data_IF_087160741245
#
_entry.id   IF_087160741245
#
_cell.length_a   1.000
_cell.length_b   1.000
_cell.length_c   1.000
_cell.angle_alpha   90.00
_cell.angle_beta   90.00
_cell.angle_gamma   90.00
#
_symmetry.space_group_name_H-M   'P 1'
#
loop_
_entity.id
_entity.type
_entity.pdbx_description
1 polymer ?
#
# COMPACT_ATOMS: atom_id res chain seq x y z
N UNK A 1 6.77 -13.30 -23.15
CA UNK A 1 7.17 -12.16 -23.22
C UNK A 1 8.52 -11.68 -22.30
N UNK A 2 9.14 -10.80 -22.69
CA UNK A 2 10.48 -10.68 -21.76
C UNK A 2 9.77 -9.85 -20.54
N UNK A 3 9.86 -10.60 -19.36
CA UNK A 3 8.86 -9.97 -17.79
C UNK A 3 10.03 -9.19 -17.30
N UNK A 4 9.47 -7.67 -17.18
CA UNK A 4 10.05 -6.84 -17.47
C UNK A 4 10.27 -6.66 -15.64
N UNK A 5 10.06 -7.62 -15.05
CA UNK A 5 9.66 -7.54 -13.41
C UNK A 5 10.67 -7.98 -12.59
N UNK A 6 11.57 -7.60 -11.87
CA UNK A 6 12.85 -7.65 -11.11
C UNK A 6 12.30 -9.15 -10.56
N UNK A 7 12.98 -10.16 -10.11
CA UNK A 7 13.10 -11.34 -9.23
C UNK A 7 13.47 -10.83 -7.93
N UNK A 8 13.10 -12.42 -7.37
CA UNK A 8 13.60 -12.23 -5.64
C UNK A 8 15.44 -12.19 -5.84
N UNK A 9 15.83 -13.45 -6.79
CA UNK A 9 17.50 -13.22 -7.29
C UNK A 9 17.75 -12.02 -7.45
N UNK A 10 17.37 -11.01 -8.40
CA UNK A 10 17.68 -9.55 -8.84
C UNK A 10 17.79 -8.75 -7.33
N UNK A 11 16.64 -8.93 -6.99
CA UNK A 11 16.53 -8.07 -5.65
C UNK A 11 17.67 -8.37 -4.53
N UNK A 12 17.90 -9.78 -3.96
CA UNK A 12 18.81 -9.69 -3.55
C UNK A 12 20.47 -9.46 -3.92
N UNK A 13 20.48 -9.83 -5.06
CA UNK A 13 21.58 -9.02 -6.31
C UNK A 13 22.32 -7.37 -5.85
N UNK A 14 21.04 -7.05 -5.87
CA UNK A 14 21.28 -5.63 -5.29
C UNK A 14 21.64 -5.04 -3.73
N UNK A 15 21.19 -6.45 -2.74
CA UNK A 15 21.62 -5.76 -1.55
C UNK A 15 22.75 -5.19 -1.43
N UNK A 16 22.88 -4.29 -0.44
CA UNK A 16 24.25 -3.88 -0.53
C UNK A 16 24.88 -3.05 -1.61
N UNK A 17 24.91 -3.03 -2.69
CA UNK A 17 24.96 -2.46 -4.00
C UNK A 17 24.51 -0.98 -4.39
N UNK A 18 23.17 -0.84 -3.98
CA UNK A 18 21.99 0.08 -4.03
C UNK A 18 20.82 0.06 -3.09
N UNK A 19 20.25 1.35 -2.75
CA UNK A 19 19.41 1.28 -2.30
C UNK A 19 17.71 1.18 -2.62
N UNK A 20 17.28 0.54 -2.49
CA UNK A 20 15.67 0.75 -3.18
C UNK A 20 14.92 1.58 -2.89
N UNK A 21 13.83 2.06 -3.58
CA UNK A 21 12.61 2.04 -3.00
C UNK A 21 11.40 1.62 -2.95
N UNK A 22 11.15 2.08 -1.70
CA UNK A 22 9.12 1.32 -1.79
C UNK A 22 8.12 2.16 -0.81
N UNK A 23 6.78 1.87 -1.93
CA UNK A 23 5.90 2.84 -1.30
C UNK A 23 4.65 1.76 -1.09
N UNK A 24 3.66 1.96 -0.02
CA UNK A 24 2.67 1.77 0.09
C UNK A 24 1.43 2.65 -0.73
N UNK A 25 1.09 1.84 -1.65
CA UNK A 25 0.00 2.24 -2.51
C UNK A 25 -1.11 1.73 -2.50
N UNK A 26 -2.48 2.14 -2.97
CA UNK A 26 -3.63 1.90 -2.20
C UNK A 26 -4.58 2.02 -3.20
N UNK A 27 -4.53 2.38 -4.44
CA UNK A 27 -5.45 3.02 -5.68
C UNK A 27 -4.37 2.69 -6.84
N UNK A 28 -5.34 2.35 -8.46
CA UNK A 28 -4.01 2.33 -9.62
C UNK A 28 -3.87 3.44 -9.52
N UNK A 29 -4.23 4.89 -9.72
CA UNK A 29 -3.90 6.01 -10.36
C UNK A 29 -2.05 6.01 -9.01
N UNK A 30 -1.77 5.86 -7.90
CA UNK A 30 -0.78 5.46 -7.25
C UNK A 30 -0.16 4.56 -7.38
N UNK A 31 -0.55 3.19 -8.01
CA UNK A 31 0.61 2.33 -8.64
C UNK A 31 0.91 2.84 -9.99
N UNK A 32 0.23 3.49 -10.92
CA UNK A 32 0.83 4.04 -12.36
C UNK A 32 1.51 5.01 -11.73
N UNK A 33 1.34 6.19 -10.91
CA UNK A 33 2.82 7.23 -10.84
C UNK A 33 3.82 6.43 -9.56
N UNK A 34 3.88 5.79 -9.57
CA UNK A 34 4.85 4.63 -8.85
C UNK A 34 5.98 4.32 -9.77
N UNK A 35 5.41 3.73 -10.65
CA UNK A 35 5.69 3.10 -12.06
C UNK A 35 6.82 3.95 -12.54
N UNK A 36 5.52 5.15 -13.08
CA UNK A 36 5.66 6.03 -14.55
C UNK A 36 7.25 6.89 -13.44
N UNK A 37 7.26 6.82 -11.71
CA UNK A 37 8.16 7.77 -11.58
C UNK A 37 9.69 7.05 -10.66
N UNK A 38 9.51 5.55 -11.48
CA UNK A 38 10.66 4.34 -11.25
C UNK A 38 10.77 3.77 -10.13
N UNK A 39 9.62 3.95 -9.30
CA UNK A 39 9.70 3.32 -7.69
C UNK A 39 10.14 1.30 -7.80
N UNK A 40 11.22 0.81 -7.26
CA UNK A 40 11.39 -0.27 -6.94
C UNK A 40 10.05 -1.16 -7.14
N UNK A 41 10.40 -1.32 -5.60
CA UNK A 41 8.56 -1.72 -4.92
C UNK A 41 7.68 -1.38 -4.71
N UNK A 42 6.64 -2.20 -4.34
CA UNK A 42 5.02 -1.68 -3.91
C UNK A 42 4.72 -2.37 -2.92
N UNK A 43 4.07 -2.20 -1.70
CA UNK A 43 3.35 -2.67 -0.68
C UNK A 43 1.88 -2.40 -1.39
N UNK A 44 0.74 -3.15 -1.31
CA UNK A 44 0.31 -2.93 -2.01
C UNK A 44 -1.14 -3.63 -1.29
N UNK A 45 -2.87 -3.42 -1.07
CA UNK A 45 -3.56 -4.32 -0.54
C UNK A 45 -4.13 -5.32 -1.39
N UNK A 46 -3.68 -6.78 -1.12
CA UNK A 46 -4.59 -7.22 -2.05
C UNK A 46 -5.55 -7.45 -2.97
N UNK A 47 -6.53 -6.69 -2.68
CA UNK A 47 -7.76 -6.11 -3.26
C UNK A 47 -7.59 -5.78 -4.41
N UNK A 48 -6.00 -4.77 -4.39
CA UNK A 48 -5.75 -3.38 -5.58
C UNK A 48 -5.13 -4.83 -6.72
N UNK A 49 -4.53 -5.78 -6.49
CA UNK A 49 -4.07 -6.48 -7.52
C UNK A 49 -5.13 -7.26 -8.54
N UNK A 50 -4.72 -7.00 -9.60
CA UNK A 50 -5.58 -7.54 -11.13
C UNK A 50 -5.32 -7.04 -12.24
N UNK A 51 -5.45 -7.81 -12.99
CA UNK A 51 -5.25 -7.22 -14.63
C UNK A 51 -4.74 -5.63 -14.81
N UNK A 52 -5.75 -4.96 -14.02
CA UNK A 52 -5.78 -3.18 -14.16
C UNK A 52 -4.99 -2.69 -13.06
N UNK A 53 -4.30 -3.19 -12.41
CA UNK A 53 -3.06 -2.99 -11.39
C UNK A 53 -1.83 -3.56 -12.47
N UNK A 54 -2.02 -4.65 -12.87
CA UNK A 54 -0.64 -4.74 -14.41
C UNK A 54 -0.65 -4.21 -15.30
N UNK A 55 -1.48 -3.43 -15.67
CA UNK A 55 -1.83 -2.73 -16.87
C UNK A 55 -0.85 -1.47 -16.61
N UNK A 56 -1.33 -0.61 -15.05
CA UNK A 56 -0.93 0.66 -14.28
C UNK A 56 0.36 0.18 -14.02
N UNK A 57 0.48 -0.77 -13.35
CA UNK A 57 2.31 -1.24 -12.67
C UNK A 57 3.08 -2.71 -13.60
N UNK A 58 3.34 -2.46 -14.79
CA UNK A 58 3.72 -3.54 -15.30
C UNK A 58 5.48 -4.46 -14.76
N UNK A 59 5.70 -2.99 -14.40
CA UNK A 59 7.34 -3.54 -13.89
C UNK A 59 7.62 -3.44 -12.56
N UNK A 60 6.86 -2.20 -11.55
CA UNK A 60 7.13 -2.83 -10.23
C UNK A 60 7.05 -3.73 -9.12
N UNK A 61 7.74 -4.00 -8.75
CA UNK A 61 7.72 -5.57 -7.97
C UNK A 61 6.51 -5.46 -6.09
N UNK A 62 5.86 -6.05 -6.54
CA UNK A 62 4.66 -5.51 -5.49
C UNK A 62 4.38 -6.42 -4.66
N UNK A 63 4.34 -6.36 -3.49
CA UNK A 63 3.81 -7.03 -2.09
C UNK A 63 2.70 -6.82 -1.46
N UNK A 64 1.75 -8.03 -2.10
CA UNK A 64 0.33 -7.85 -1.66
C UNK A 64 0.10 -8.06 0.27
N UNK A 65 -0.21 -7.03 1.06
CA UNK A 65 0.08 -7.12 2.52
C UNK A 65 -0.98 -8.29 3.00
N UNK A 66 -0.82 -9.47 3.41
CA UNK A 66 -1.51 -10.48 4.49
C UNK A 66 -1.96 -9.75 5.77
N UNK A 67 -3.04 -8.82 5.63
CA UNK A 67 -2.88 -8.32 6.90
C UNK A 67 -3.29 -8.97 8.67
N UNK A 68 -2.49 -8.81 9.25
CA UNK A 68 -2.77 -9.46 10.66
C UNK A 68 -4.02 -9.54 11.40
N UNK A 69 -4.76 -10.70 11.80
CA UNK A 69 -6.31 -9.88 11.86
C UNK A 69 -7.01 -10.82 11.08
N UNK A 70 -6.95 -10.02 9.72
CA UNK A 70 -7.80 -11.18 8.31
C UNK A 70 -7.85 -12.14 7.73
N UNK A 71 -6.52 -12.52 8.25
CA UNK A 71 -5.71 -14.21 8.39
C UNK A 71 -5.86 -14.97 9.83
N UNK A 72 -5.94 -16.23 10.14
CA UNK A 72 -5.95 -16.22 11.38
C UNK A 72 -5.12 -17.25 11.58
N UNK A 73 -5.54 -18.39 10.38
CA UNK A 73 -4.73 -19.84 10.14
C UNK A 73 -3.52 -19.28 8.81
N UNK A 74 -2.31 -20.80 8.95
CA UNK A 74 -1.69 -20.56 8.08
C UNK A 74 -2.58 -21.26 6.83
N UNK A 75 -3.69 -21.96 6.62
CA UNK A 75 -4.22 -22.32 6.00
C UNK A 75 -4.84 -21.04 4.98
N UNK A 76 -5.43 -20.41 5.87
CA UNK A 76 -6.18 -18.70 4.96
C UNK A 76 -4.76 -18.29 4.91
N UNK A 77 -3.54 -17.95 5.38
CA UNK A 77 -2.81 -17.00 4.77
C UNK A 77 -2.05 -17.93 2.95
N UNK A 78 -2.60 -19.19 3.28
CA UNK A 78 -2.08 -20.06 2.07
C UNK A 78 -2.54 -20.01 1.09
N UNK A 79 -3.98 -19.87 1.39
CA UNK A 79 -5.08 -19.38 0.70
C UNK A 79 -4.62 -18.25 -0.21
N UNK A 80 -4.99 -17.20 0.35
CA UNK A 80 -4.90 -15.59 0.22
C UNK A 80 -3.32 -15.16 -0.53
N UNK A 81 -2.06 -15.98 -0.19
CA UNK A 81 -0.64 -15.54 -0.99
C UNK A 81 -0.95 -16.32 -2.03
N UNK A 82 -1.55 -17.69 -2.21
CA UNK A 82 -1.86 -18.06 -4.39
C UNK A 82 -2.97 -17.38 -4.83
N UNK A 83 -3.86 -16.40 -4.12
CA UNK A 83 -5.00 -15.88 -4.52
C UNK A 83 -3.99 -14.31 -5.20
N UNK A 84 -3.52 -14.01 -4.04
CA UNK A 84 -2.36 -12.52 -4.33
C UNK A 84 -1.25 -12.76 -5.98
N UNK A 85 -0.87 -14.00 -5.40
CA UNK A 85 0.33 -14.22 -6.69
C UNK A 85 -0.38 -14.75 -8.08
N UNK A 86 -1.45 -15.31 -8.09
CA UNK A 86 -2.31 -15.15 -9.52
C UNK A 86 -2.90 -13.97 -9.61
N UNK A 87 -3.52 -13.04 -9.00
CA UNK A 87 -3.82 -11.51 -9.39
C UNK A 87 -2.61 -10.45 -9.75
N UNK A 88 -1.25 -11.62 -9.58
CA UNK A 88 -0.12 -10.69 -10.22
C UNK A 88 1.06 -10.34 -9.05
N UNK A 89 1.06 -10.53 -7.76
CA UNK A 89 1.74 -10.01 -6.49
C UNK A 89 2.99 -11.06 -6.87
N UNK A 90 4.32 -10.33 -6.46
CA UNK A 90 5.18 -11.00 -6.85
C UNK A 90 6.18 -11.79 -5.47
N UNK A 91 6.01 -10.91 -4.16
CA UNK A 91 5.37 -11.69 -3.41
C UNK A 91 4.52 -11.56 -2.35
N UNK A 92 4.30 -11.49 -0.88
CA UNK A 92 3.95 -11.49 0.61
C UNK A 92 4.43 -10.77 0.98
N UNK A 93 3.42 -9.77 1.90
CA UNK A 93 3.98 -9.35 3.38
C UNK A 93 3.27 -10.26 4.24
N UNK A 94 3.39 -10.90 5.59
CA UNK A 94 3.40 -11.81 6.29
C UNK A 94 4.07 -11.58 8.15
N UNK A 95 3.40 -10.72 8.42
CA UNK A 95 3.39 -10.83 9.60
C UNK A 95 3.36 -11.71 11.31
N UNK A 96 2.42 -12.58 10.48
CA UNK A 96 2.13 -13.79 11.28
C UNK A 96 3.28 -14.03 12.09
N UNK A 97 2.85 -15.23 12.34
CA UNK A 97 3.96 -15.87 13.62
C UNK A 97 4.37 -16.86 12.82
N UNK A 98 6.07 -17.64 12.84
CA UNK A 98 7.21 -18.27 11.97
C UNK A 98 6.42 -19.27 11.33
N UNK A 99 5.83 -20.12 12.19
CA UNK A 99 5.35 -21.27 11.27
C UNK A 99 4.32 -21.37 10.34
N UNK A 100 3.78 -19.93 10.23
CA UNK A 100 3.01 -19.35 8.91
C UNK A 100 4.24 -18.86 7.87
N UNK A 101 4.87 -18.29 8.47
CA UNK A 101 5.91 -17.51 7.20
C UNK A 101 6.93 -18.88 6.75
N UNK A 102 7.24 -19.90 7.51
CA UNK A 102 7.73 -21.58 7.02
C UNK A 102 7.11 -21.98 5.79
N UNK A 103 5.58 -22.05 6.78
CA UNK A 103 5.17 -23.09 5.93
C UNK A 103 4.87 -22.25 4.19
N UNK A 104 4.24 -20.95 3.96
CA UNK A 104 4.19 -20.12 3.13
C UNK A 104 5.63 -20.16 2.23
N UNK A 105 7.08 -20.05 2.40
CA UNK A 105 8.04 -20.37 2.32
C UNK A 105 8.44 -21.82 1.58
N UNK A 106 8.13 -22.76 2.46
CA UNK A 106 8.34 -24.09 2.15
C UNK A 106 7.90 -24.30 0.93
N UNK A 107 6.46 -23.83 0.28
CA UNK A 107 5.92 -23.72 -1.23
C UNK A 107 6.38 -23.15 -2.19
N UNK A 108 7.55 -22.15 -1.77
CA UNK A 108 8.46 -21.67 -2.62
C UNK A 108 7.29 -19.80 -3.00
N UNK A 109 6.73 -19.44 -2.13
CA UNK A 109 6.21 -18.36 -2.07
C UNK A 109 7.37 -17.46 -1.20
N UNK A 110 7.64 -16.19 -1.80
CA UNK A 110 8.88 -15.09 -1.55
C UNK A 110 8.05 -14.36 -0.21
N UNK A 111 8.06 -14.54 0.62
CA UNK A 111 7.69 -13.61 2.21
C UNK A 111 8.69 -12.56 2.41
N UNK A 112 8.18 -11.55 2.76
CA UNK A 112 8.63 -10.81 3.59
C UNK A 112 7.76 -10.54 5.26
N UNK A 113 8.79 -10.90 5.72
CA UNK A 113 8.66 -10.64 7.07
C UNK A 113 8.56 -9.09 7.71
N UNK A 114 8.13 -9.07 9.51
CA UNK A 114 8.12 -7.94 9.84
C UNK A 114 8.94 -8.13 11.32
N UNK A 115 9.81 -6.75 11.60
CA UNK A 115 10.65 -6.94 12.93
C UNK A 115 10.63 -5.69 13.19
N UNK A 116 11.32 -5.32 14.83
CA UNK A 116 10.75 -3.82 15.29
C UNK A 116 9.72 -3.50 15.53
N UNK A 117 8.84 -2.41 15.92
CA UNK A 117 7.82 -2.17 15.74
C UNK A 117 6.54 -3.11 14.94
N UNK A 118 5.92 -3.56 15.21
CA UNK A 118 4.60 -4.40 14.63
C UNK A 118 3.31 -3.40 14.80
N UNK A 119 2.85 -2.39 13.24
CA UNK A 119 1.54 -2.21 14.16
C UNK A 119 0.49 -2.97 14.62
N UNK A 120 0.40 -4.11 14.37
CA UNK A 120 -0.70 -4.88 14.63
C UNK A 120 -0.40 -5.38 16.07
N UNK A 121 1.09 -5.70 16.58
CA UNK A 121 0.92 -6.04 18.12
C UNK A 121 1.90 -4.74 18.60
N UNK A 122 1.57 -3.61 18.65
CA UNK A 122 1.87 -2.22 19.23
C UNK A 122 1.72 -2.46 20.74
N UNK A 123 0.51 -3.50 21.17
CA UNK A 123 0.19 -3.49 23.02
C UNK A 123 1.81 -4.42 23.47
N UNK A 124 2.51 -5.23 22.76
CA UNK A 124 3.45 -5.78 23.68
C UNK A 124 4.69 -4.58 23.74
N UNK A 125 4.53 -3.41 22.65
CA UNK A 125 5.62 -2.40 22.87
C UNK A 125 5.27 -1.29 23.62
N UNK A 126 4.02 -1.14 24.13
CA UNK A 126 3.45 -0.26 24.69
C UNK A 126 3.13 0.64 24.24
N UNK A 127 2.52 0.83 22.89
CA UNK A 127 2.52 1.35 21.95
C UNK A 127 3.02 1.73 20.88
N UNK A 128 2.28 2.80 20.06
CA UNK A 128 3.79 2.82 18.97
C UNK A 128 5.08 3.57 19.23
N UNK A 129 6.02 2.77 19.41
CA UNK A 129 6.87 3.19 20.60
C UNK A 129 8.47 2.80 19.55
N UNK A 130 9.73 3.30 19.24
CA UNK A 130 10.52 3.08 19.23
C UNK A 130 11.60 1.74 19.91
N UNK A 131 11.90 0.95 19.55
CA UNK A 131 12.15 -0.26 20.17
C UNK A 131 13.73 -0.71 19.78
N UNK A 132 14.84 -1.36 20.26
CA UNK A 132 16.04 -1.41 20.02
C UNK A 132 16.68 -0.79 20.73
N UNK A 133 16.48 0.38 21.43
CA UNK A 133 16.97 1.62 22.64
C UNK A 133 18.38 1.14 23.31
N UNK A 134 18.47 -0.25 23.43
CA UNK A 134 18.97 -0.62 24.65
C UNK A 134 19.64 -2.50 23.96
N UNK A 135 20.78 -2.70 23.96
CA UNK A 135 21.57 -4.09 23.68
C UNK A 135 20.76 -4.82 23.83
N UNK A 136 19.94 -5.01 24.98
CA UNK A 136 18.89 -6.30 25.06
C UNK A 136 17.64 -6.32 23.92
N UNK A 137 17.45 -5.01 23.65
CA UNK A 137 15.98 -5.29 22.92
C UNK A 137 16.48 -4.90 21.47
N UNK A 138 18.10 -4.71 21.44
CA UNK A 138 18.73 -4.85 19.78
C UNK A 138 18.67 -6.19 19.33
N UNK A 139 19.25 -6.97 20.50
CA UNK A 139 19.45 -8.39 20.78
C UNK A 139 18.11 -9.27 20.13
N UNK A 140 17.08 -9.28 20.87
CA UNK A 140 16.07 -9.57 20.22
C UNK A 140 15.46 -9.30 18.84
N UNK A 141 15.67 -8.07 18.63
CA UNK A 141 15.28 -7.68 17.02
C UNK A 141 16.22 -8.64 16.19
N UNK A 142 17.69 -8.80 16.38
CA UNK A 142 18.65 -9.46 15.66
C UNK A 142 17.77 -11.02 15.46
N UNK A 143 17.68 -11.21 17.34
CA UNK A 143 16.92 -13.11 17.51
C UNK A 143 15.48 -13.04 16.54
N UNK A 144 14.77 -12.10 16.07
CA UNK A 144 13.30 -11.81 15.30
C UNK A 144 13.85 -12.09 13.90
N UNK A 145 14.80 -11.70 13.17
CA UNK A 145 15.74 -11.28 12.10
C UNK A 145 16.15 -12.50 11.90
N UNK A 146 16.75 -13.63 12.26
CA UNK A 146 17.30 -14.63 12.17
C UNK A 146 16.49 -15.87 12.09
N UNK A 147 15.28 -15.75 12.92
CA UNK A 147 14.18 -16.50 12.95
C UNK A 147 13.45 -16.23 12.18
N UNK A 148 13.50 -15.08 10.97
CA UNK A 148 12.63 -14.97 9.61
C UNK A 148 13.95 -15.69 8.83
N UNK A 149 14.92 -15.86 8.73
CA UNK A 149 15.51 -16.36 7.84
C UNK A 149 15.79 -17.59 8.02
N UNK A 150 15.37 -18.54 9.28
CA UNK A 150 15.66 -19.74 9.76
C UNK A 150 13.71 -19.88 9.15
N UNK A 151 13.01 -19.37 8.88
CA UNK A 151 11.69 -19.73 8.38
C UNK A 151 11.69 -19.22 6.96
N UNK A 152 12.81 -19.45 6.48
CA UNK A 152 13.07 -19.06 4.65
C UNK A 152 12.47 -17.65 4.13
N UNK A 153 12.29 -16.57 4.97
CA UNK A 153 11.93 -15.38 4.13
C UNK A 153 12.52 -14.71 3.62
N UNK A 154 12.23 -14.17 2.76
CA UNK A 154 13.56 -13.32 1.88
C UNK A 154 13.98 -11.47 2.03
N UNK A 155 12.80 -11.30 2.91
CA UNK A 155 12.98 -10.22 3.11
C UNK A 155 12.70 -9.76 4.30
N UNK A 156 12.66 -8.44 5.24
CA UNK A 156 11.84 -8.10 6.10
C UNK A 156 11.36 -6.63 6.34
N UNK A 157 10.40 -6.17 6.80
CA UNK A 157 10.20 -4.73 7.30
C UNK A 157 10.84 -4.44 8.54
N UNK A 158 11.36 -3.55 8.74
CA UNK A 158 12.12 -2.81 9.87
C UNK A 158 11.98 -1.96 10.44
N UNK A 159 10.77 -1.39 11.38
CA UNK A 159 9.86 -0.41 11.37
C UNK A 159 10.54 0.14 13.06
N UNK A 160 10.85 1.20 13.12
CA UNK A 160 11.05 2.15 13.75
C UNK A 160 12.46 1.79 15.55
N UNK A 161 13.35 1.57 14.97
CA UNK A 161 14.33 0.80 15.27
C UNK A 161 15.58 1.95 15.10
N UNK A 162 16.73 1.87 16.13
CA UNK A 162 18.16 3.13 16.31
C UNK A 162 18.29 2.45 14.69
N UNK A 163 18.79 3.77 13.56
CA UNK A 163 19.47 3.62 12.41
C UNK A 163 20.92 2.74 12.45
N UNK A 164 21.91 2.68 13.75
CA UNK A 164 22.87 2.38 13.65
C UNK A 164 22.56 0.64 14.01
N UNK A 165 21.89 0.38 14.54
CA UNK A 165 21.12 -0.82 14.98
C UNK A 165 20.88 -1.73 13.61
N UNK A 166 19.86 -1.36 12.98
CA UNK A 166 19.19 -1.64 11.29
C UNK A 166 20.52 -2.27 10.35
N UNK A 167 21.05 -1.25 10.31
CA UNK A 167 22.38 -0.64 9.40
C UNK A 167 23.19 -2.05 9.96
N UNK A 168 23.45 -2.45 11.14
CA UNK A 168 24.55 -3.52 11.89
C UNK A 168 23.58 -4.77 11.77
N UNK A 169 22.39 -4.85 11.50
CA UNK A 169 21.83 -6.24 11.06
C UNK A 169 21.27 -6.81 9.67
N UNK A 170 21.35 -5.41 8.85
CA UNK A 170 21.16 -5.22 7.32
C UNK A 170 22.37 -5.99 6.70
N UNK A 171 23.50 -5.13 7.14
CA UNK A 171 24.86 -6.05 7.27
C UNK A 171 25.08 -7.97 7.26
N UNK A 172 24.52 -7.97 8.50
CA UNK A 172 25.06 -9.48 8.56
C UNK A 172 23.72 -10.06 8.82
N UNK A 173 22.62 -10.15 7.60
CA UNK A 173 21.51 -10.83 7.30
C UNK A 173 21.23 -11.07 5.97
N UNK A 174 20.80 -12.12 5.93
CA UNK A 174 20.61 -12.89 4.22
C UNK A 174 19.60 -11.92 3.71
N UNK A 175 18.64 -11.22 4.27
CA UNK A 175 17.30 -10.83 4.28
C UNK A 175 17.61 -9.50 3.73
N UNK A 176 16.77 -9.12 2.56
CA UNK A 176 16.49 -7.57 2.08
C UNK A 176 15.56 -6.76 3.02
N UNK A 177 16.55 -5.84 3.85
CA UNK A 177 15.81 -4.90 5.05
C UNK A 177 14.90 -3.60 4.49
N UNK A 178 13.36 -3.72 4.88
CA UNK A 178 13.08 -2.93 4.49
C UNK A 178 12.64 -1.42 5.57
N UNK A 179 13.66 -0.91 5.14
CA UNK A 179 13.22 0.27 6.47
C UNK A 179 12.33 1.45 6.39
N UNK A 180 11.68 0.87 7.46
CA UNK A 180 10.29 2.10 7.80
C UNK A 180 11.12 2.95 9.36
N UNK A 181 11.16 4.19 9.17
CA UNK A 181 12.22 4.38 10.32
C UNK A 181 12.72 4.29 11.07
N UNK A 182 13.41 3.17 10.46
CA UNK A 182 15.11 2.93 10.95
C UNK A 182 16.35 2.79 10.25
N UNK A 183 16.40 4.03 9.75
CA UNK A 183 17.70 5.16 8.96
C UNK A 183 18.05 4.45 7.95
N UNK A 184 18.82 5.07 6.84
CA UNK A 184 19.30 5.10 5.75
C UNK A 184 20.36 3.70 5.40
N UNK A 185 20.53 3.07 6.42
CA UNK A 185 21.32 1.84 6.53
C UNK A 185 20.83 0.33 6.14
N UNK A 186 19.67 0.17 5.70
CA UNK A 186 19.12 -1.04 5.23
C UNK A 186 18.93 -0.66 3.80
N UNK A 187 18.47 -1.63 2.99
CA UNK A 187 18.67 -2.44 1.24
C UNK A 187 17.24 -1.21 1.03
N UNK A 188 16.42 -1.00 1.06
CA UNK A 188 15.54 -0.25 0.72
C UNK A 188 15.04 0.38 1.88
N UNK A 189 14.03 1.87 1.59
CA UNK A 189 13.22 2.83 2.17
C UNK A 189 12.12 2.60 1.83
N UNK A 190 10.97 2.45 2.66
CA UNK A 190 9.87 2.42 2.74
C UNK A 190 8.89 3.61 3.55
N UNK A 191 8.22 4.19 2.40
CA UNK A 191 6.94 5.02 3.06
C UNK A 191 5.39 4.72 2.84
N UNK A 192 4.49 5.26 3.36
CA UNK A 192 3.20 5.19 2.55
C UNK A 192 3.01 6.10 1.59
N UNK A 193 2.47 6.16 0.61
CA UNK A 193 1.96 7.11 -0.43
C UNK A 193 1.43 8.23 0.08
N UNK A 194 0.15 7.64 1.30
CA UNK A 194 -0.41 8.97 1.87
C UNK A 194 0.73 10.08 2.73
N UNK A 195 1.60 9.62 2.76
CA UNK A 195 2.74 10.62 4.11
C UNK A 195 3.62 11.14 2.87
N UNK A 196 3.63 10.51 1.59
CA UNK A 196 4.98 11.45 0.45
C UNK A 196 4.00 12.14 0.04
N UNK A 197 2.45 11.98 -0.52
CA UNK A 197 1.51 12.84 -1.15
C UNK A 197 1.25 14.26 -0.05
N UNK A 198 1.19 13.68 1.46
CA UNK A 198 0.69 14.72 2.33
C UNK A 198 -1.08 15.07 1.77
N UNK A 199 -1.70 13.28 2.49
CA UNK A 199 -3.16 13.20 2.04
C UNK A 199 -3.74 12.72 3.30
N UNK A 200 -2.80 12.38 4.56
CA UNK A 200 -3.15 12.63 6.09
C UNK A 200 -3.26 13.45 6.49
N UNK A 201 -4.68 13.21 7.16
CA UNK A 201 -5.18 14.69 8.07
C UNK A 201 -4.95 14.63 9.93
N UNK A 202 -4.41 15.57 9.66
CA UNK A 202 -3.30 15.48 11.14
C UNK A 202 -2.09 14.73 11.68
N UNK A 203 -1.70 14.00 12.13
CA UNK A 203 -0.41 13.47 12.80
C UNK A 203 0.15 12.32 11.42
N UNK A 204 1.19 12.85 10.82
CA UNK A 204 2.24 12.78 10.06
C UNK A 204 3.27 12.26 10.95
N UNK A 205 4.00 10.73 10.51
CA UNK A 205 4.75 10.01 11.24
C UNK A 205 6.01 10.67 11.56
N UNK A 206 7.35 10.94 12.67
CA UNK A 206 8.06 11.82 13.09
C UNK A 206 9.12 10.93 11.49
N UNK A 207 9.31 9.44 11.00
CA UNK A 207 10.21 9.21 10.22
C UNK A 207 9.70 9.38 8.89
N UNK A 208 8.46 10.01 8.76
CA UNK A 208 7.79 10.24 6.84
C UNK A 208 8.18 11.94 6.88
N UNK A 209 8.39 11.76 5.06
CA UNK A 209 8.52 13.37 4.57
C UNK A 209 7.43 13.46 3.87
N UNK A 210 6.75 14.44 3.82
CA UNK A 210 5.72 15.33 3.17
C UNK A 210 6.30 15.63 2.24
N UNK A 211 5.99 15.49 0.63
CA UNK A 211 6.41 16.03 -0.85
C UNK A 211 5.54 16.97 -1.43
N UNK A 212 3.66 16.56 -0.51
CA UNK A 212 3.15 17.29 -1.53
C UNK A 212 1.80 17.06 -0.70
N UNK A 213 0.64 17.99 -0.84
CA UNK A 213 -0.02 18.47 0.07
C UNK A 213 -1.80 18.10 -0.66
N UNK A 214 -1.66 16.77 -1.19
CA UNK A 214 -3.40 16.56 -1.35
C UNK A 214 -4.27 16.73 -0.93
N UNK A 215 -4.41 16.98 0.68
CA UNK A 215 -5.21 17.06 1.76
C UNK A 215 -6.02 18.66 1.03
N UNK A 216 -5.05 19.17 1.10
CA UNK A 216 -5.30 20.65 0.46
C UNK A 216 -6.16 21.07 -0.98
N UNK A 217 -5.46 19.99 -1.49
CA UNK A 217 -6.34 20.10 -2.71
C UNK A 217 -7.76 19.32 -3.38
N UNK A 218 -7.87 18.16 -2.03
CA UNK A 218 -9.23 17.47 -2.02
C UNK A 218 -9.91 18.16 -1.27
N UNK A 219 -9.40 18.86 -0.46
CA UNK A 219 -10.47 20.33 0.42
C UNK A 219 -11.04 21.19 -0.71
N UNK A 220 -9.92 21.80 -1.53
CA UNK A 220 -10.27 22.57 -2.71
C UNK A 220 -11.56 22.09 -3.04
N UNK A 221 -11.10 20.73 -4.13
CA UNK A 221 -12.23 20.02 -4.91
C UNK A 221 -13.53 19.73 -4.11
N UNK A 222 -13.47 19.37 -2.66
CA UNK A 222 -14.65 19.26 -2.24
C UNK A 222 -15.32 20.67 -2.04
N UNK A 223 -14.82 21.95 -2.07
CA UNK A 223 -15.24 23.28 -1.75
C UNK A 223 -16.11 23.28 -3.34
N UNK A 224 -15.49 23.12 -4.29
CA UNK A 224 -16.05 23.64 -5.71
C UNK A 224 -17.04 22.25 -6.13
N UNK A 225 -17.20 20.60 -5.27
CA UNK A 225 -18.21 19.95 -4.86
C UNK A 225 -19.43 20.55 -4.50
N UNK A 226 -19.39 21.56 -3.47
CA UNK A 226 -20.60 22.02 -2.64
C UNK A 226 -20.81 23.19 -3.45
N UNK A 227 -20.10 24.32 -4.27
CA UNK A 227 -20.57 24.93 -5.10
C UNK A 227 -21.51 24.35 -6.36
N UNK A 228 -21.15 23.64 -6.98
CA UNK A 228 -21.65 23.24 -7.97
C UNK A 228 -23.20 23.13 -7.82
N UNK A 229 -23.09 22.20 -6.40
CA UNK A 229 -24.25 21.49 -6.08
C UNK A 229 -24.85 22.29 -5.36
N UNK A 230 -24.87 23.57 -5.24
CA UNK A 230 -25.60 24.64 -4.36
C UNK A 230 -26.05 25.26 -5.46
N UNK A 231 -24.88 25.88 -6.31
CA UNK A 231 -25.73 26.19 -8.04
C UNK A 231 -27.25 25.26 -8.77
N UNK A 232 -26.40 24.02 -8.77
CA UNK A 232 -27.45 23.16 -9.28
C UNK A 232 -28.78 23.45 -8.72
N UNK A 233 -28.60 23.07 -7.48
CA UNK A 233 -30.24 23.51 -5.94
C UNK A 233 -30.91 24.71 -6.36
N UNK A 234 -30.28 25.53 -6.61
CA UNK A 234 -30.71 27.10 -6.84
C UNK A 234 -31.58 27.22 -8.57
N UNK A 235 -30.66 26.23 -9.49
CA UNK A 235 -31.39 26.36 -10.68
C UNK A 235 -32.88 25.76 -10.40
N UNK A 236 -32.77 24.67 -10.01
CA UNK A 236 -34.12 24.26 -9.71
C UNK A 236 -34.86 24.86 -8.97
N UNK A 237 -34.57 25.40 -7.81
CA UNK A 237 -35.60 25.95 -6.63
C UNK A 237 -36.16 27.15 -7.97
N UNK A 238 -35.45 28.04 -8.25
CA UNK A 238 -35.57 29.17 -9.10
C UNK A 238 -36.22 28.61 -10.64
N UNK A 239 -36.18 27.57 -10.95
CA UNK A 239 -36.84 27.02 -12.27
C UNK A 239 -36.08 27.30 -13.72
N UNK A 240 -34.72 27.83 -13.28
CA UNK A 240 -33.71 28.31 -14.04
C UNK A 240 -33.25 27.23 -14.65
N UNK A 241 -33.36 25.94 -14.45
CA UNK A 241 -32.84 24.39 -14.76
C UNK A 241 -34.04 23.56 -14.49
N UNK A 242 -34.69 22.93 -15.48
CA UNK A 242 -33.91 22.37 -16.45
C UNK A 242 -34.62 23.74 -17.35
N UNK A 243 -33.85 24.58 -18.41
CA UNK A 243 -34.15 25.26 -19.45
C UNK A 243 -34.89 24.49 -20.60
N UNK A 244 -35.37 25.52 -21.94
CA UNK A 244 -35.71 24.76 -23.24
C UNK A 244 -34.57 23.99 -23.43
N UNK A 245 -33.70 24.16 -23.76
CA UNK A 245 -32.14 23.13 -23.81
C UNK A 245 -31.86 21.66 -23.81
N UNK A 246 -32.36 21.70 -22.52
CA UNK A 246 -32.71 20.59 -21.37
C UNK A 246 -33.67 20.04 -21.81
N UNK A 247 -34.89 19.89 -22.26
CA UNK A 247 -36.15 19.88 -22.88
C UNK A 247 -36.64 18.79 -23.93
N UNK A 248 -37.20 17.67 -23.84
CA UNK A 248 -37.66 17.44 -24.83
C UNK A 248 -39.07 17.73 -25.38
N UNK A 249 -38.98 17.74 -26.66
CA UNK A 249 -40.28 18.29 -26.76
C UNK A 249 -41.41 17.56 -27.66
N UNK A 250 -42.49 17.47 -27.29
CA UNK A 250 -44.05 16.60 -28.24
C UNK A 250 -44.71 17.87 -29.08
N UNK A 251 -44.85 17.12 -30.34
CA UNK A 251 -45.59 18.09 -31.10
C UNK A 251 -47.41 18.56 -30.51
N UNK A 252 -47.46 19.18 -30.66
CA UNK A 252 -48.74 19.90 -29.64
C UNK A 252 -50.39 19.20 -30.22
N UNK A 253 -49.94 18.64 -31.54
CA UNK A 253 -51.12 17.70 -31.74
C UNK A 253 -50.96 16.06 -31.00
N UNK A 254 -49.92 15.47 -30.92
CA UNK A 254 -49.55 14.68 -30.33
C UNK A 254 -49.78 14.69 -28.52
N UNK A 255 -49.63 16.18 -27.86
CA UNK A 255 -50.10 15.96 -26.77
C UNK A 255 -51.49 16.23 -26.75
N UNK A 256 -52.11 16.75 -27.76
CA UNK A 256 -53.76 16.67 -27.54
C UNK A 256 -54.69 15.40 -27.23
N UNK A 257 -53.83 14.21 -27.90
CA UNK A 257 -54.09 12.96 -27.97
C UNK A 257 -54.13 12.57 -26.93
N UNK A 258 -52.30 12.61 -26.34
CA UNK A 258 -52.37 12.02 -25.02
C UNK A 258 -53.60 12.38 -24.24
N UNK A 259 -53.68 13.80 -23.93
CA UNK A 259 -54.54 14.22 -22.98
C UNK A 259 -55.80 13.96 -23.01
N UNK A 260 -56.06 13.78 -24.12
CA UNK A 260 -57.45 13.17 -24.24
C UNK A 260 -57.75 12.04 -23.99
N UNK A 261 -56.65 10.93 -24.14
CA UNK A 261 -56.41 9.61 -23.90
C UNK A 261 -56.40 9.34 -22.18
N UNK A 262 -55.69 9.94 -21.50
CA UNK A 262 -55.71 9.84 -19.99
C UNK A 262 -56.81 10.98 -18.87
N UNK A 263 -57.56 11.53 -19.78
CA UNK A 263 -58.80 11.68 -19.09
C UNK A 263 -60.31 10.88 -18.81
#
# INVERSE_FOLDING_TARGET
MKHRRPTVADLLSMKGERQLTMLRVVTLEEAEAAEAAGIDLVSVPPALLGPEFREAAPSVFAFPGLEYGDYVTAEEYMRAAFKAMRAGGDAVYCAAGLSTVRRLSEEGIAVCGHVGLIPSKATWTGGFRAVGKTAASALEIWRQVKALEEAGAFAAEIEVVPGEVAAAISKRTSLLMLSMGAGSGCDAQYLFADDVLGQNRGHTPRHAKVYRNFAAEFDRLQQERIAAFREYAEDVRSGAYPDKAHRVAIAPEELEVFLATIA
#
